data_IF_035489071485
#
_entry.id   IF_035489071485
#
_cell.length_a   1.000
_cell.length_b   1.000
_cell.length_c   1.000
_cell.angle_alpha   90.00
_cell.angle_beta   90.00
_cell.angle_gamma   90.00
#
_symmetry.space_group_name_H-M   'P 1'
#
loop_
_entity.id
_entity.type
_entity.pdbx_description
1 polymer ?
#
# COMPACT_ATOMS: atom_id res chain seq x y z
N UNK A 1 5.86 -9.16 -5.95
CA UNK A 1 5.97 -9.85 -4.91
C UNK A 1 5.13 -10.06 -3.88
N UNK A 2 3.51 -9.19 -4.29
CA UNK A 2 2.27 -9.42 -3.41
C UNK A 2 1.77 -11.08 -3.79
N UNK A 3 1.87 -11.20 -5.51
CA UNK A 3 1.01 -12.19 -5.61
C UNK A 3 1.77 -13.54 -5.00
N UNK A 4 3.01 -13.64 -4.83
CA UNK A 4 3.84 -14.71 -4.23
C UNK A 4 3.65 -14.89 -2.42
N UNK A 5 3.28 -13.58 -1.51
CA UNK A 5 2.70 -13.93 -0.42
C UNK A 5 1.40 -14.36 -0.46
N UNK A 6 0.86 -13.78 -1.37
CA UNK A 6 -1.12 -14.28 -1.19
C UNK A 6 -1.04 -15.79 -1.67
N UNK A 7 -0.25 -16.13 -2.83
CA UNK A 7 -0.30 -17.29 -3.10
C UNK A 7 0.17 -18.40 -1.70
N UNK A 8 1.36 -18.14 -1.12
CA UNK A 8 1.90 -18.78 -0.30
C UNK A 8 0.70 -18.53 1.14
N UNK A 9 0.05 -17.91 1.54
CA UNK A 9 -0.79 -17.14 2.37
C UNK A 9 -2.15 -18.25 2.28
N UNK A 10 -2.66 -18.47 1.29
CA UNK A 10 -3.76 -18.86 0.44
C UNK A 10 -3.89 -20.83 1.13
N UNK A 11 -2.05 -21.14 0.77
CA UNK A 11 -1.49 -22.74 1.13
C UNK A 11 -1.45 -22.46 2.24
N UNK A 12 -1.76 -21.77 3.17
CA UNK A 12 -1.77 -21.68 4.61
C UNK A 12 -2.79 -21.76 5.48
N UNK A 13 -3.89 -22.16 4.64
CA UNK A 13 -5.34 -22.07 5.38
C UNK A 13 -5.28 -23.93 5.33
N UNK A 14 -6.16 -24.05 6.53
CA UNK A 14 -6.34 -25.23 6.80
C UNK A 14 -7.14 -25.83 5.68
N UNK A 15 -6.87 -27.34 5.04
CA UNK A 15 -8.03 -27.71 4.23
C UNK A 15 -9.17 -28.00 4.58
N UNK A 16 -9.08 -28.82 5.92
CA UNK A 16 -9.82 -28.84 6.67
C UNK A 16 -11.39 -28.25 6.90
N UNK A 17 -10.87 -26.32 6.95
CA UNK A 17 -12.20 -25.27 7.16
C UNK A 17 -12.88 -25.99 5.77
N UNK A 18 -12.44 -26.13 4.63
CA UNK A 18 -12.87 -26.11 3.19
C UNK A 18 -13.97 -27.42 3.55
N UNK A 19 -13.12 -28.54 4.06
CA UNK A 19 -14.20 -29.54 3.70
C UNK A 19 -15.42 -29.68 5.35
N UNK A 20 -15.24 -29.31 5.95
CA UNK A 20 -16.40 -28.94 7.07
C UNK A 20 -17.22 -27.87 6.99
N UNK A 21 -16.87 -26.92 5.64
CA UNK A 21 -18.04 -26.14 5.37
C UNK A 21 -18.48 -26.61 4.03
N UNK A 22 -18.00 -27.60 3.50
CA UNK A 22 -18.65 -28.40 2.27
C UNK A 22 -19.59 -29.38 2.81
N UNK A 23 -19.40 -30.48 3.72
CA UNK A 23 -20.08 -30.92 5.33
C UNK A 23 -21.31 -30.18 5.33
N UNK A 24 -21.24 -29.08 5.54
CA UNK A 24 -22.71 -27.40 6.08
C UNK A 24 -23.32 -27.48 4.41
N UNK A 25 -22.85 -28.06 3.71
CA UNK A 25 -23.10 -27.29 2.75
C UNK A 25 -23.12 -25.84 1.74
N UNK A 26 -21.93 -25.54 2.19
CA UNK A 26 -21.40 -24.39 1.61
C UNK A 26 -20.87 -24.19 0.51
N UNK A 27 -21.53 -23.34 -0.47
CA UNK A 27 -21.20 -23.34 -2.36
C UNK A 27 -19.59 -22.67 -1.81
N UNK A 28 -19.35 -22.59 -3.53
CA UNK A 28 -17.47 -22.14 -3.66
C UNK A 28 -17.56 -20.52 -2.95
N UNK A 29 -18.71 -19.92 -3.49
CA UNK A 29 -18.76 -18.65 -3.26
C UNK A 29 -18.66 -18.53 -1.58
N UNK A 30 -19.79 -18.95 -1.08
CA UNK A 30 -19.63 -18.29 0.39
C UNK A 30 -18.29 -19.37 0.85
N UNK A 31 -17.70 -19.83 0.81
CA UNK A 31 -16.26 -20.82 1.23
C UNK A 31 -15.38 -19.53 1.32
N UNK A 32 -15.28 -18.75 -0.38
CA UNK A 32 -14.59 -17.50 -0.61
C UNK A 32 -14.61 -16.43 0.10
N UNK A 33 -15.67 -16.23 0.55
CA UNK A 33 -16.23 -14.65 1.18
C UNK A 33 -15.95 -15.07 2.76
N UNK A 34 -16.35 -16.04 3.34
CA UNK A 34 -16.64 -16.38 4.72
C UNK A 34 -15.44 -17.20 5.19
N UNK A 35 -14.72 -18.00 4.55
CA UNK A 35 -13.58 -18.07 4.78
C UNK A 35 -12.07 -18.33 4.37
N UNK A 36 -11.92 -17.77 3.10
CA UNK A 36 -10.53 -17.82 2.42
C UNK A 36 -10.33 -16.09 2.74
N UNK A 37 -11.28 -15.29 2.25
CA UNK A 37 -10.99 -14.00 2.35
C UNK A 37 -11.02 -13.19 3.59
N UNK A 38 -11.48 -13.81 4.44
CA UNK A 38 -11.21 -13.00 5.89
C UNK A 38 -9.98 -13.55 6.57
N UNK A 39 -9.64 -14.39 6.31
CA UNK A 39 -8.11 -14.96 6.31
C UNK A 39 -7.20 -14.47 5.72
N UNK A 40 -7.25 -14.28 4.42
CA UNK A 40 -6.19 -13.62 3.33
C UNK A 40 -6.31 -12.47 4.10
N UNK A 41 -7.09 -11.92 3.88
CA UNK A 41 -7.27 -10.00 4.46
C UNK A 41 -6.42 -9.89 5.81
N UNK A 42 -6.61 -11.12 6.79
CA UNK A 42 -6.08 -10.45 7.99
C UNK A 42 -4.83 -10.94 8.04
N UNK A 43 -4.36 -12.07 7.53
CA UNK A 43 -2.75 -12.44 6.81
C UNK A 43 -2.12 -11.30 6.47
N UNK A 44 -2.39 -11.30 5.84
CA UNK A 44 -1.78 -10.13 4.70
C UNK A 44 -1.74 -8.80 4.84
N UNK A 45 -2.57 -8.71 6.03
CA UNK A 45 -2.96 -6.54 6.28
C UNK A 45 -1.49 -6.10 6.61
N UNK A 46 -0.52 -6.38 7.32
CA UNK A 46 0.93 -5.33 7.59
C UNK A 46 1.64 -5.29 6.59
N UNK A 47 1.55 -6.45 5.71
CA UNK A 47 2.24 -6.41 4.19
C UNK A 47 1.57 -5.89 3.28
N UNK A 48 0.09 -5.37 3.15
CA UNK A 48 -0.02 -4.50 2.63
C UNK A 48 -0.46 -3.12 3.00
N UNK A 49 -0.03 -2.92 4.12
CA UNK A 49 0.65 -1.44 4.68
C UNK A 49 1.64 -1.09 4.38
N UNK A 50 2.94 -2.46 4.43
CA UNK A 50 3.97 -1.77 4.03
C UNK A 50 4.19 -1.68 2.60
N UNK A 51 3.40 -2.15 1.83
CA UNK A 51 3.55 -2.00 0.24
C UNK A 51 2.51 -0.45 -0.11
N UNK A 52 1.80 -0.26 0.46
CA UNK A 52 1.14 0.73 0.51
C UNK A 52 2.15 1.76 0.67
N UNK A 53 2.27 2.17 2.05
CA UNK A 53 3.56 2.90 2.39
C UNK A 53 4.68 2.88 1.01
N UNK A 54 5.57 1.91 0.87
CA UNK A 54 6.32 1.54 -0.51
C UNK A 54 6.20 2.52 -1.46
N UNK A 55 4.67 2.28 -1.96
CA UNK A 55 4.50 2.14 -3.55
C UNK A 55 3.97 4.11 -3.66
N UNK A 56 3.63 4.49 -2.34
CA UNK A 56 3.20 5.96 -1.82
C UNK A 56 4.61 6.73 -2.00
N UNK A 57 5.75 6.32 -2.07
CA UNK A 57 6.94 7.15 -1.86
C UNK A 57 7.83 6.48 -2.35
N UNK A 58 7.01 5.58 -3.61
CA UNK A 58 7.82 5.29 -4.70
C UNK A 58 8.51 6.26 -5.77
N UNK A 59 9.40 7.00 -5.98
CA UNK A 59 10.55 7.77 -6.61
C UNK A 59 11.41 7.41 -7.74
N UNK A 60 11.77 6.26 -7.46
CA UNK A 60 12.29 5.72 -8.48
C UNK A 60 11.98 5.09 -9.99
N UNK A 61 10.76 4.91 -10.02
CA UNK A 61 10.09 4.82 -10.95
C UNK A 61 10.00 5.92 -11.97
N UNK A 62 9.13 6.75 -11.20
CA UNK A 62 8.85 8.18 -12.50
C UNK A 62 10.42 8.71 -12.53
N UNK A 63 11.30 8.87 -11.24
CA UNK A 63 12.53 9.52 -12.39
C UNK A 63 13.65 8.62 -12.70
N UNK A 64 13.73 7.76 -12.84
CA UNK A 64 14.35 6.55 -14.18
C UNK A 64 13.89 6.38 -15.30
N UNK A 65 12.19 6.56 -15.08
CA UNK A 65 11.74 6.66 -16.86
C UNK A 65 11.80 7.72 -17.51
N UNK A 66 11.40 9.02 -17.04
CA UNK A 66 11.77 10.39 -18.09
C UNK A 66 11.58 11.30 -17.24
N UNK A 67 12.58 10.87 -15.90
CA UNK A 67 12.61 12.56 -14.88
C UNK A 67 11.45 13.10 -14.65
N UNK A 68 10.12 12.76 -14.40
CA UNK A 68 8.59 13.19 -14.54
C UNK A 68 8.09 14.29 -15.59
N UNK A 69 8.48 14.01 -17.07
CA UNK A 69 8.33 14.49 -17.84
C UNK A 69 6.76 14.29 -18.68
N UNK A 70 6.70 14.97 -19.75
CA UNK A 70 6.99 16.19 -19.70
C UNK A 70 7.04 17.01 -19.24
N UNK A 71 7.77 18.42 -19.81
CA UNK A 71 7.71 19.71 -18.85
C UNK A 71 6.05 20.69 -18.81
N UNK A 72 5.66 21.00 -18.15
CA UNK A 72 4.32 21.92 -17.86
C UNK A 72 4.83 22.93 -17.90
N UNK A 73 4.19 23.83 -19.12
CA UNK A 73 4.50 25.63 -18.76
C UNK A 73 3.76 26.23 -17.68
N UNK A 74 4.67 26.59 -17.09
CA UNK A 74 4.20 27.49 -16.17
C UNK A 74 4.19 26.86 -14.79
N UNK A 75 4.67 25.53 -14.70
CA UNK A 75 4.71 24.55 -13.70
C UNK A 75 5.98 24.18 -13.58
N UNK A 76 6.44 24.01 -12.06
CA UNK A 76 7.74 23.43 -11.43
C UNK A 76 7.73 21.60 -11.18
N UNK A 77 6.50 21.34 -11.84
CA UNK A 77 5.96 19.71 -11.54
C UNK A 77 6.03 19.71 -13.23
N UNK A 78 6.32 18.33 -13.54
CA UNK A 78 5.87 17.81 -14.99
C UNK A 78 4.96 17.00 -15.40
N UNK A 79 4.43 16.50 -16.02
CA UNK A 79 3.36 15.72 -16.27
C UNK A 79 3.13 14.24 -15.85
N UNK A 80 4.18 13.62 -15.42
CA UNK A 80 4.22 12.52 -15.02
C UNK A 80 4.65 12.71 -13.21
N UNK A 81 5.15 13.65 -12.85
CA UNK A 81 5.27 13.75 -11.35
C UNK A 81 4.50 13.26 -10.20
N UNK A 82 4.83 12.65 -9.48
CA UNK A 82 4.36 12.10 -8.25
C UNK A 82 4.69 13.17 -6.82
N UNK A 83 3.86 13.31 -6.15
CA UNK A 83 4.32 14.13 -5.00
C UNK A 83 5.92 14.39 -4.56
N UNK A 84 6.06 12.66 -4.93
CA UNK A 84 7.51 12.62 -3.81
C UNK A 84 8.44 13.09 -5.28
N UNK A 85 8.66 12.68 -6.55
CA UNK A 85 9.39 12.98 -7.52
C UNK A 85 9.67 14.78 -7.77
N UNK A 86 8.39 15.51 -7.32
CA UNK A 86 7.78 16.77 -7.54
C UNK A 86 9.16 17.81 -6.11
N UNK A 87 8.70 16.83 -4.80
CA UNK A 87 9.31 17.63 -3.49
C UNK A 87 10.96 17.10 -4.00
N UNK A 88 11.60 16.65 -4.75
CA UNK A 88 12.82 16.47 -5.40
C UNK A 88 13.21 17.37 -6.15
N UNK A 89 12.51 17.46 -6.78
CA UNK A 89 12.67 18.70 -8.31
C UNK A 89 13.10 20.08 -7.37
N UNK A 90 11.71 20.46 -6.38
CA UNK A 90 11.77 21.78 -5.76
C UNK A 90 13.11 22.10 -4.92
N UNK A 91 13.38 20.50 -4.41
CA UNK A 91 14.72 20.84 -3.67
C UNK A 91 15.88 21.29 -4.60
N UNK A 92 16.23 19.96 -5.46
CA UNK A 92 17.64 19.68 -6.29
C UNK A 92 17.77 20.83 -7.36
N UNK A 93 16.29 21.53 -8.10
CA UNK A 93 16.61 22.05 -9.55
C UNK A 93 15.90 23.02 -9.25
N UNK A 94 15.31 23.59 -8.20
CA UNK A 94 14.31 24.76 -8.22
C UNK A 94 14.90 25.57 -6.74
N UNK A 95 16.11 25.37 -5.41
CA UNK A 95 16.48 25.22 -4.63
C UNK A 95 15.51 25.86 -3.49
N UNK A 96 14.25 25.32 -3.73
CA UNK A 96 12.94 25.83 -3.00
C UNK A 96 13.12 25.16 -1.90
N UNK A 97 14.03 25.17 -0.97
CA UNK A 97 14.21 23.85 0.19
C UNK A 97 12.84 23.83 1.47
N UNK A 98 12.13 25.05 1.74
CA UNK A 98 11.22 25.49 2.51
C UNK A 98 9.97 25.02 2.35
N UNK A 99 9.76 25.18 1.40
CA UNK A 99 8.50 24.36 0.40
C UNK A 99 8.49 22.91 0.05
N UNK A 100 9.79 22.46 -0.49
CA UNK A 100 9.72 20.94 -0.45
C UNK A 100 9.66 20.38 1.36
N UNK A 101 10.57 20.88 2.45
CA UNK A 101 10.26 20.44 3.43
C UNK A 101 8.70 20.75 4.19
N UNK A 102 7.97 21.75 3.66
CA UNK A 102 6.33 21.33 4.15
C UNK A 102 5.79 20.92 3.40
N UNK A 103 5.73 20.21 2.03
CA UNK A 103 5.33 19.11 1.27
C UNK A 103 5.74 17.91 2.06
N UNK A 104 6.64 17.79 2.56
CA UNK A 104 7.28 16.26 3.04
C UNK A 104 6.48 16.19 4.26
N UNK A 105 6.81 16.97 5.25
CA UNK A 105 5.60 17.16 6.12
C UNK A 105 4.60 16.96 6.50
N UNK A 106 3.78 17.70 5.37
CA UNK A 106 2.45 17.06 5.14
C UNK A 106 1.91 15.68 4.54
N UNK A 107 3.06 15.10 3.34
CA UNK A 107 2.77 13.92 3.02
C UNK A 107 3.04 12.70 4.08
N UNK A 108 4.02 13.25 4.79
CA UNK A 108 4.45 12.16 5.94
C UNK A 108 3.18 11.69 6.99
N UNK A 109 2.34 13.08 7.55
CA UNK A 109 1.40 13.47 8.56
C UNK A 109 0.39 12.48 7.86
N UNK A 110 0.14 12.56 6.41
CA UNK A 110 -0.91 11.63 5.44
C UNK A 110 -0.43 10.53 5.30
N UNK A 111 0.50 9.51 5.10
CA UNK A 111 0.66 8.77 5.27
C UNK A 111 0.63 7.71 6.76
N UNK A 112 1.22 8.50 7.39
CA UNK A 112 1.83 7.83 8.84
C UNK A 112 -0.31 7.88 9.47
N UNK A 113 -1.24 8.61 9.02
CA UNK A 113 -2.24 8.96 9.48
C UNK A 113 -3.21 7.49 8.66
N UNK A 114 -3.08 7.56 7.60
CA UNK A 114 -3.66 6.30 6.66
C UNK A 114 -3.51 5.01 7.19
N UNK A 115 -1.86 4.94 7.69
CA UNK A 115 -1.23 3.74 8.27
C UNK A 115 -1.96 3.33 9.65
N UNK A 116 -2.35 4.30 10.25
CA UNK A 116 -2.53 3.94 11.96
C UNK A 116 -4.11 3.29 11.67
N UNK A 117 -4.63 4.55 11.23
CA UNK A 117 -6.11 3.99 10.56
C UNK A 117 -6.16 2.97 9.85
N UNK A 118 -5.42 2.00 8.83
CA UNK A 118 -5.43 1.01 8.66
C UNK A 118 -5.02 -0.12 9.98
N UNK A 119 -4.25 -0.18 10.18
CA UNK A 119 -3.83 -0.77 11.56
C UNK A 119 -4.72 -0.70 12.56
N UNK A 120 -5.61 0.43 12.98
CA UNK A 120 -6.47 0.26 13.91
C UNK A 120 -7.74 -0.62 13.50
N UNK A 121 -8.19 -0.77 12.18
CA UNK A 121 -9.15 -1.40 11.26
C UNK A 121 -9.03 -2.76 11.61
N UNK A 122 -7.85 -3.36 11.39
CA UNK A 122 -7.31 -4.25 11.07
C UNK A 122 -7.39 -5.50 12.31
N UNK A 123 -7.14 -4.23 13.59
CA UNK A 123 -7.33 -5.33 14.52
C UNK A 123 -5.81 -5.73 14.91
N UNK A 124 -4.99 -5.92 14.13
CA UNK A 124 -3.09 -6.17 13.66
C UNK A 124 -2.71 -6.42 15.14
N UNK A 125 -2.87 -6.06 16.11
CA UNK A 125 -2.52 -5.98 17.84
C UNK A 125 -3.30 -6.21 18.35
N UNK A 126 -4.45 -6.99 18.49
CA UNK A 126 -5.09 -7.96 19.67
C UNK A 126 -4.75 -9.34 19.63
N UNK A 127 -3.80 -9.56 19.24
CA UNK A 127 -3.25 -10.96 19.44
C UNK A 127 -2.40 -10.90 20.32
N UNK A 128 -1.57 -9.86 20.56
CA UNK A 128 -0.19 -9.52 21.48
C UNK A 128 -0.35 -10.01 22.25
N UNK A 129 -1.72 -10.00 23.34
CA UNK A 129 -2.05 -9.70 24.98
C UNK A 129 -2.52 -10.71 25.81
#
# INVERSE_FOLDING_TARGET
>A
YIFIVTTGTLQSIPDDLYEASTIDGATALQQFRKITLPLLLYAMAPILITQYTFNFNNFNIIYLFNGGGPAVPGSTAGGTDILVSWIYKLTMQNSQYALAAALTILLSVFVIGIALWQFRRTNAFKEVA
#
